data_IF_384346294628
#
_entry.id   IF_384346294628
#
_cell.length_a   1.000
_cell.length_b   1.000
_cell.length_c   1.000
_cell.angle_alpha   90.00
_cell.angle_beta   90.00
_cell.angle_gamma   90.00
#
_symmetry.space_group_name_H-M   'P 1'
#
loop_
_entity.id
_entity.type
_entity.pdbx_description
1 polymer ?
#
# COMPACT_ATOMS: atom_id res chain seq x y z
N UNK A 1 -14.49 -22.07 26.40
CA UNK A 1 -13.45 -23.51 26.32
C UNK A 1 -14.51 -23.92 24.83
N UNK A 2 -13.94 -24.64 24.18
CA UNK A 2 -15.05 -24.86 23.25
C UNK A 2 -13.99 -24.97 22.17
N UNK A 3 -14.22 -25.99 20.66
CA UNK A 3 -13.83 -26.29 19.48
C UNK A 3 -13.79 -25.06 18.87
N UNK A 4 -12.66 -24.42 18.49
CA UNK A 4 -12.35 -23.30 17.48
C UNK A 4 -12.01 -23.56 15.92
N UNK A 5 -12.61 -23.33 14.94
CA UNK A 5 -11.89 -23.31 13.78
C UNK A 5 -11.47 -22.71 13.09
N UNK A 6 -9.90 -22.70 13.16
CA UNK A 6 -8.77 -21.68 12.28
C UNK A 6 -8.57 -21.80 11.26
N UNK A 7 -8.67 -20.71 10.26
CA UNK A 7 -8.41 -21.20 8.35
C UNK A 7 -7.24 -20.49 8.59
N UNK A 8 -5.84 -21.24 7.88
CA UNK A 8 -5.12 -21.28 7.82
C UNK A 8 -4.58 -21.01 5.86
N UNK A 9 -4.54 -19.44 5.83
CA UNK A 9 -4.03 -19.45 4.45
C UNK A 9 -2.40 -19.57 4.11
N UNK A 10 -1.99 -20.43 3.14
CA UNK A 10 -0.74 -20.88 2.41
C UNK A 10 -0.63 -21.05 1.42
N UNK A 11 0.21 -20.42 0.79
CA UNK A 11 0.31 -20.06 -0.45
C UNK A 11 -1.41 -19.41 -1.59
N UNK A 12 -1.89 -20.80 -2.14
CA UNK A 12 -3.14 -20.51 -2.53
C UNK A 12 -4.06 -21.66 -2.41
N UNK A 13 -3.71 -22.32 -0.88
CA UNK A 13 -4.67 -23.03 -0.32
C UNK A 13 -4.98 -22.13 0.54
N UNK A 14 -5.67 -22.96 1.16
CA UNK A 14 -6.78 -22.15 2.95
C UNK A 14 -7.07 -24.04 3.49
N UNK A 15 -6.04 -24.18 4.35
CA UNK A 15 -6.38 -25.11 5.22
C UNK A 15 -6.68 -24.97 6.97
N UNK A 16 -7.75 -25.88 7.09
CA UNK A 16 -8.57 -25.74 8.80
C UNK A 16 -8.14 -26.32 9.59
N UNK A 17 -8.03 -26.39 10.79
CA UNK A 17 -7.61 -27.11 11.85
C UNK A 17 -8.48 -26.53 13.26
N UNK A 18 -8.83 -27.42 14.01
CA UNK A 18 -9.76 -27.57 14.86
C UNK A 18 -9.00 -27.89 15.90
N UNK A 19 -8.91 -26.74 17.09
CA UNK A 19 -7.96 -26.48 18.51
C UNK A 19 -9.36 -26.55 19.14
N UNK A 20 -9.16 -27.25 20.40
CA UNK A 20 -9.91 -27.11 21.63
C UNK A 20 -10.00 -25.49 22.18
N UNK A 21 -9.34 -24.60 22.03
CA UNK A 21 -9.11 -23.20 22.73
C UNK A 21 -8.83 -22.34 21.35
N UNK A 22 -9.17 -21.02 21.75
CA UNK A 22 -9.18 -20.09 20.55
C UNK A 22 -7.42 -19.64 20.97
N UNK A 23 -6.36 -19.61 19.34
CA UNK A 23 -4.81 -19.75 19.90
C UNK A 23 -4.53 -18.10 20.26
N UNK A 24 -5.68 -17.51 20.20
CA UNK A 24 -4.94 -16.05 20.34
C UNK A 24 -5.74 -15.30 21.72
N UNK A 25 -6.39 -16.70 22.58
CA UNK A 25 -6.67 -16.44 24.09
C UNK A 25 -5.25 -16.48 25.16
N UNK A 26 -4.40 -15.74 24.89
CA UNK A 26 -3.29 -15.62 25.51
C UNK A 26 -3.31 -14.73 27.07
N UNK A 27 -2.42 -15.05 27.87
CA UNK A 27 -2.41 -14.04 29.30
C UNK A 27 -1.37 -13.18 29.06
N UNK A 28 -0.40 -13.69 28.21
CA UNK A 28 1.17 -12.78 27.81
C UNK A 28 1.90 -13.07 27.17
N UNK A 29 2.78 -12.53 26.27
CA UNK A 29 3.38 -13.20 25.13
C UNK A 29 5.05 -12.62 25.16
N UNK A 30 5.84 -13.31 25.43
CA UNK A 30 7.43 -13.07 24.58
C UNK A 30 7.94 -13.29 23.58
N UNK A 31 7.85 -12.43 22.74
CA UNK A 31 8.89 -12.91 21.54
C UNK A 31 7.92 -11.99 20.49
N UNK A 32 8.76 -12.35 19.30
CA UNK A 32 8.30 -11.40 18.18
C UNK A 32 7.03 -12.31 16.92
N UNK A 33 6.70 -13.57 17.36
CA UNK A 33 5.16 -14.19 16.80
C UNK A 33 4.22 -14.16 17.26
N UNK A 34 4.01 -13.34 18.12
CA UNK A 34 2.87 -13.16 18.31
C UNK A 34 1.55 -12.25 17.49
N UNK A 35 0.28 -12.88 17.20
CA UNK A 35 -0.18 -12.33 15.44
C UNK A 35 -1.34 -11.42 16.33
N UNK A 36 -1.24 -10.08 15.70
CA UNK A 36 -1.85 -8.90 16.39
C UNK A 36 -2.48 -7.79 14.94
N UNK A 37 -4.11 -7.22 15.43
CA UNK A 37 -4.63 -6.83 14.07
C UNK A 37 -4.28 -5.37 14.45
N UNK A 38 -3.57 -4.35 13.22
CA UNK A 38 -3.24 -2.93 13.16
C UNK A 38 -3.97 -2.41 12.41
N UNK A 39 -5.30 -1.46 12.87
CA UNK A 39 -5.85 -0.33 12.16
C UNK A 39 -5.56 0.31 10.81
N UNK A 40 -5.43 0.70 9.84
CA UNK A 40 -4.77 1.59 9.04
C UNK A 40 -5.32 2.82 9.59
N UNK A 41 -6.03 2.70 10.46
CA UNK A 41 -6.69 4.49 10.58
C UNK A 41 -6.18 4.52 11.65
N UNK A 42 -5.55 4.25 12.89
CA UNK A 42 -4.83 4.26 13.85
C UNK A 42 -2.82 4.79 13.43
N UNK A 43 -2.87 4.86 12.22
CA UNK A 43 -1.78 5.25 11.45
C UNK A 43 -1.40 6.48 11.52
N UNK A 44 -0.40 7.52 12.02
CA UNK A 44 0.08 8.84 11.81
C UNK A 44 1.18 9.26 11.30
N UNK A 45 1.35 9.81 10.08
CA UNK A 45 2.56 9.61 9.27
C UNK A 45 2.87 10.97 9.48
N UNK A 46 4.19 11.46 9.73
CA UNK A 46 5.00 12.30 9.70
C UNK A 46 5.16 13.24 8.64
N UNK A 47 4.46 15.04 9.19
CA UNK A 47 4.04 15.40 8.40
C UNK A 47 5.08 16.74 8.67
N UNK A 48 6.02 17.14 7.59
CA UNK A 48 7.27 18.61 7.83
C UNK A 48 6.79 19.77 6.78
N UNK A 49 7.93 21.05 6.82
CA UNK A 49 8.11 21.87 6.29
C UNK A 49 8.53 21.31 5.07
N UNK A 50 9.41 19.94 4.68
CA UNK A 50 9.69 20.36 3.03
C UNK A 50 9.67 18.27 3.66
N UNK A 51 9.70 17.66 2.14
CA UNK A 51 9.49 16.16 2.28
C UNK A 51 10.16 15.22 2.92
N UNK A 52 9.26 14.09 3.62
CA UNK A 52 10.00 13.32 4.73
C UNK A 52 10.80 12.29 3.64
N UNK A 53 11.61 11.24 3.87
CA UNK A 53 11.81 10.04 3.53
C UNK A 53 10.55 8.84 3.29
N UNK A 54 10.85 8.12 2.32
CA UNK A 54 9.68 7.18 2.29
C UNK A 54 9.51 6.20 3.51
N UNK A 55 10.10 6.30 4.13
CA UNK A 55 9.79 5.59 5.93
C UNK A 55 9.21 5.75 6.72
N UNK A 56 8.70 7.31 6.47
CA UNK A 56 7.34 8.09 7.12
C UNK A 56 5.86 6.97 6.73
N UNK A 57 5.94 6.77 5.88
CA UNK A 57 4.45 5.81 5.53
C UNK A 57 4.69 4.51 5.97
N UNK A 58 6.37 4.05 6.20
CA UNK A 58 6.28 2.52 6.30
C UNK A 58 5.23 1.93 7.77
N UNK A 59 4.89 0.86 7.71
CA UNK A 59 4.14 0.62 8.90
C UNK A 59 4.83 -1.16 9.30
N UNK A 60 5.41 -2.27 8.41
CA UNK A 60 5.92 -3.10 8.95
C UNK A 60 6.69 -3.58 7.78
N UNK A 61 7.78 -4.21 8.36
CA UNK A 61 8.92 -4.81 7.40
C UNK A 61 9.44 -5.92 7.65
N UNK A 62 9.80 -6.59 7.00
CA UNK A 62 10.27 -7.87 6.40
C UNK A 62 11.75 -8.16 5.60
N UNK A 63 12.66 -8.94 5.70
CA UNK A 63 13.73 -9.10 4.85
C UNK A 63 12.84 -9.26 3.21
N UNK A 64 11.69 -9.73 3.02
CA UNK A 64 11.41 -10.04 1.80
C UNK A 64 10.77 -8.77 1.18
N UNK A 65 9.77 -7.79 2.13
CA UNK A 65 9.20 -6.87 1.25
C UNK A 65 9.03 -5.59 3.04
N UNK A 66 8.12 -4.50 2.81
CA UNK A 66 7.48 -3.13 3.63
C UNK A 66 6.53 -3.22 2.99
N UNK A 67 5.53 -2.25 4.35
CA UNK A 67 4.18 -2.02 4.08
C UNK A 67 4.08 -0.81 4.64
N UNK A 68 3.51 -0.28 3.81
CA UNK A 68 2.93 1.50 4.41
C UNK A 68 1.77 1.85 3.67
N UNK A 69 0.97 2.33 4.30
CA UNK A 69 0.11 2.93 5.31
C UNK A 69 0.08 4.36 4.35
N UNK A 70 -1.02 4.69 3.36
CA UNK A 70 -1.36 6.60 2.80
C UNK A 70 -2.78 6.49 3.16
N UNK A 71 -2.77 7.90 4.29
CA UNK A 71 -3.82 7.78 5.27
C UNK A 71 -3.97 9.34 4.95
N UNK A 72 -5.29 9.47 5.50
CA UNK A 72 -5.68 10.95 5.20
C UNK A 72 -4.66 11.68 6.38
N UNK A 73 -4.09 13.24 5.70
CA UNK A 73 -2.94 13.75 6.14
C UNK A 73 -2.95 15.33 5.48
N UNK A 74 -1.78 16.48 6.36
CA UNK A 74 -1.40 17.15 5.55
C UNK A 74 -0.43 16.82 4.51
N UNK A 75 -0.25 17.88 3.58
CA UNK A 75 0.73 17.60 2.92
C UNK A 75 1.92 18.79 3.77
N UNK A 76 3.35 18.68 2.66
CA UNK A 76 4.38 19.74 3.43
C UNK A 76 4.20 21.02 3.10
N UNK A 77 4.38 21.64 4.55
CA UNK A 77 3.39 23.06 4.82
C UNK A 77 4.78 24.06 3.90
N UNK A 78 5.59 23.78 3.27
CA UNK A 78 6.91 24.91 2.16
C UNK A 78 6.03 25.50 1.15
N UNK A 79 6.38 26.74 1.05
CA UNK A 79 5.65 27.81 0.34
C UNK A 79 5.34 27.01 -1.22
N UNK A 80 6.77 26.51 -1.25
CA UNK A 80 7.23 25.64 -2.58
C UNK A 80 6.75 24.51 -3.04
N UNK A 81 6.06 23.67 -1.95
CA UNK A 81 6.30 22.51 -1.97
C UNK A 81 5.21 21.91 -3.21
N UNK A 82 5.55 20.60 -3.53
CA UNK A 82 4.38 19.98 -4.84
C UNK A 82 3.97 18.65 -4.03
N UNK A 83 2.64 18.61 -3.34
CA UNK A 83 1.99 17.67 -2.77
C UNK A 83 2.09 16.25 -3.90
N UNK A 84 1.49 16.12 -4.83
CA UNK A 84 2.12 15.10 -5.80
C UNK A 84 3.29 14.92 -5.85
N UNK A 85 3.75 13.34 -6.22
CA UNK A 85 4.82 12.61 -5.82
C UNK A 85 5.63 12.91 -7.24
N UNK A 86 6.74 12.47 -7.13
CA UNK A 86 8.15 12.76 -8.00
C UNK A 86 7.74 11.38 -8.98
N UNK A 87 8.32 11.55 -10.14
CA UNK A 87 8.43 10.12 -11.30
C UNK A 87 10.00 9.68 -10.47
N UNK A 88 9.59 8.55 -10.28
CA UNK A 88 10.57 7.62 -10.12
C UNK A 88 10.78 6.01 -10.67
N UNK A 89 11.82 5.82 -9.57
CA UNK A 89 11.25 4.44 -10.34
C UNK A 89 12.77 2.93 -9.44
N UNK A 90 11.20 2.24 -8.86
CA UNK A 90 12.24 1.01 -7.54
C UNK A 90 13.14 -0.13 -8.88
N UNK A 91 14.46 0.17 -8.19
CA UNK A 91 14.93 -0.62 -9.56
C UNK A 91 15.51 -2.17 -8.71
N UNK A 92 14.77 -2.71 -7.52
CA UNK A 92 15.19 -4.11 -6.77
C UNK A 92 13.92 -4.18 -6.27
N UNK A 93 12.36 -3.81 -6.61
CA UNK A 93 11.34 -3.58 -5.67
C UNK A 93 10.13 -3.78 -6.90
N UNK A 94 9.57 -4.67 -6.63
CA UNK A 94 7.93 -4.53 -7.61
C UNK A 94 7.26 -3.63 -5.74
N UNK A 95 6.11 -2.77 -6.80
CA UNK A 95 5.49 -1.56 -5.97
C UNK A 95 3.94 -2.28 -6.20
N UNK A 96 3.43 -2.68 -5.27
CA UNK A 96 1.89 -3.31 -5.50
C UNK A 96 1.04 -2.08 -4.27
N UNK A 97 0.38 -1.31 -4.92
CA UNK A 97 -0.82 -0.43 -4.21
C UNK A 97 -2.75 -0.67 -4.37
N UNK A 98 -2.85 -0.98 -3.14
CA UNK A 98 -4.22 -1.04 -3.06
C UNK A 98 -5.12 -0.22 -2.46
N UNK A 99 -6.52 0.40 -3.67
CA UNK A 99 -7.06 1.89 -2.92
C UNK A 99 -7.68 1.35 -2.59
N UNK A 100 -8.13 2.11 -1.27
CA UNK A 100 -8.74 1.29 -0.33
C UNK A 100 -10.38 2.52 -0.46
N UNK A 101 -10.19 3.59 -0.08
CA UNK A 101 -10.74 5.52 -0.10
C UNK A 101 -10.30 6.65 -0.39
N UNK A 102 -11.15 7.24 -0.95
CA UNK A 102 -10.52 8.78 -1.19
C UNK A 102 -10.57 8.77 -2.10
N UNK A 103 -9.54 10.62 -2.49
CA UNK A 103 -9.19 10.48 -3.71
C UNK A 103 -7.62 10.46 -3.78
N UNK A 104 -7.70 9.90 -5.27
CA UNK A 104 -6.24 9.20 -5.47
C UNK A 104 -5.13 10.09 -6.34
N UNK A 105 -5.31 11.69 -5.48
CA UNK A 105 -4.69 12.39 -6.55
C UNK A 105 -3.44 12.47 -7.62
N UNK A 106 -2.53 11.55 -7.30
CA UNK A 106 -1.37 11.32 -8.22
C UNK A 106 -2.29 10.37 -9.32
N UNK A 107 -3.26 9.60 -9.34
CA UNK A 107 -3.65 8.69 -10.35
C UNK A 107 -4.75 8.82 -11.49
N UNK A 108 -4.97 8.99 -12.51
CA UNK A 108 -6.51 9.07 -13.09
C UNK A 108 -6.45 7.96 -13.51
N UNK A 109 -7.80 7.75 -13.42
CA UNK A 109 -9.09 6.30 -13.88
C UNK A 109 -8.55 4.92 -12.07
N UNK A 110 -8.21 5.49 -11.39
CA UNK A 110 -8.17 4.54 -10.09
C UNK A 110 -9.48 5.08 -9.26
N UNK A 111 -9.91 3.88 -9.30
CA UNK A 111 -11.07 4.07 -8.31
C UNK A 111 -10.67 3.08 -7.01
N UNK A 112 -11.84 3.36 -5.54
CA UNK A 112 -11.51 2.17 -4.92
C UNK A 112 -11.46 1.00 -5.08
N UNK A 113 -11.19 -0.14 -4.30
CA UNK A 113 -10.79 -1.00 -4.73
C UNK A 113 -10.15 -1.71 -5.84
N UNK A 114 -9.45 -0.33 -6.31
CA UNK A 114 -8.62 -1.21 -7.57
C UNK A 114 -6.82 -1.55 -7.13
N UNK A 115 -6.30 -2.16 -7.32
CA UNK A 115 -4.73 -2.49 -7.07
C UNK A 115 -4.35 -2.07 -9.02
N UNK A 116 -2.67 -1.31 -8.30
CA UNK A 116 -2.10 -1.37 -9.26
C UNK A 116 -0.45 -1.98 -9.03
N UNK A 117 0.30 -2.29 -10.23
CA UNK A 117 1.35 -3.34 -9.54
C UNK A 117 2.04 -1.77 -10.91
N UNK A 118 3.50 -1.36 -9.95
CA UNK A 118 4.46 -1.40 -10.76
C UNK A 118 6.13 -1.93 -10.59
N UNK A 119 6.29 -2.52 -11.65
CA UNK A 119 7.11 -4.04 -11.84
C UNK A 119 8.77 -2.74 -11.60
N UNK A 120 9.19 -3.80 -10.89
CA UNK A 120 10.87 -3.37 -10.86
C UNK A 120 11.72 -2.60 -11.92
N UNK A 121 12.33 -1.60 -11.69
CA UNK A 121 12.97 -0.99 -12.88
C UNK A 121 12.13 0.02 -13.84
N UNK A 122 10.74 -0.43 -13.67
CA UNK A 122 10.12 0.72 -15.04
C UNK A 122 9.77 1.92 -14.03
N UNK A 123 9.97 3.09 -15.19
CA UNK A 123 9.57 4.78 -14.39
C UNK A 123 8.24 4.63 -14.18
N UNK A 124 7.96 5.26 -12.92
CA UNK A 124 6.61 5.61 -12.58
C UNK A 124 6.09 6.74 -11.89
N UNK A 125 5.00 7.46 -11.76
CA UNK A 125 4.99 9.04 -11.11
C UNK A 125 3.92 9.03 -11.31
N UNK A 126 3.47 10.28 -10.71
CA UNK A 126 1.80 11.21 -11.11
C UNK A 126 1.38 10.87 -12.72
N UNK A 127 0.24 10.69 -12.87
CA UNK A 127 -0.33 10.88 -14.30
C UNK A 127 -0.47 12.25 -14.67
N UNK A 128 -0.07 12.90 -15.76
CA UNK A 128 0.11 13.84 -16.36
C UNK A 128 -0.99 14.98 -15.96
N UNK A 129 -0.76 16.14 -16.10
CA UNK A 129 -1.50 17.67 -15.42
C UNK A 129 -1.75 17.00 -13.75
N UNK A 130 -1.96 16.14 -13.13
CA UNK A 130 -1.38 16.02 -11.42
C UNK A 130 -1.22 16.53 -10.67
N UNK A 131 0.47 16.60 -10.77
CA UNK A 131 1.05 17.54 -10.33
C UNK A 131 0.79 18.95 -10.44
N UNK A 132 0.35 19.88 -11.20
CA UNK A 132 -0.17 20.99 -11.55
C UNK A 132 -1.57 21.16 -10.54
N UNK A 133 -2.56 20.43 -10.55
CA UNK A 133 -3.93 20.49 -10.03
C UNK A 133 -3.78 19.68 -8.50
N UNK A 134 -2.11 19.77 -7.77
CA UNK A 134 -1.50 19.25 -7.07
C UNK A 134 -1.30 20.55 -5.72
N UNK A 135 -0.54 21.35 -6.79
CA UNK A 135 0.16 22.60 -5.59
C UNK A 135 -1.14 23.49 -5.30
N UNK A 136 -1.07 24.04 -3.92
CA UNK A 136 -2.09 24.85 -2.85
C UNK A 136 -2.57 23.83 -1.96
N UNK A 137 -2.98 22.92 -2.82
CA UNK A 137 -3.62 21.74 -1.57
C UNK A 137 -2.77 21.41 -0.56
N UNK A 138 -4.11 21.07 0.73
CA UNK A 138 -3.15 21.37 2.06
C UNK A 138 -3.17 19.99 2.61
N UNK A 139 -4.08 19.23 1.76
CA UNK A 139 -4.13 17.56 2.57
C UNK A 139 -4.48 16.95 1.58
N UNK A 140 -4.89 15.43 1.63
CA UNK A 140 -5.30 14.33 0.88
C UNK A 140 -6.25 13.83 1.92
N UNK A 141 -7.41 12.91 1.59
CA UNK A 141 -8.20 12.27 2.24
C UNK A 141 -7.84 10.83 1.55
N UNK A 142 -6.87 10.53 0.67
CA UNK A 142 -6.52 9.10 0.14
C UNK A 142 -6.01 7.92 1.22
N UNK A 143 -6.90 6.89 1.12
CA UNK A 143 -6.61 5.46 2.00
C UNK A 143 -6.42 4.37 0.97
N UNK A 144 -4.85 4.42 1.19
CA UNK A 144 -4.25 3.04 0.40
C UNK A 144 -3.30 2.45 1.49
N UNK A 145 -3.06 0.92 0.86
CA UNK A 145 -1.95 -0.09 1.27
C UNK A 145 -0.87 0.13 0.29
N UNK A 146 0.55 0.49 0.80
CA UNK A 146 1.34 0.08 -0.50
C UNK A 146 2.54 -1.32 0.06
N UNK A 147 2.54 -2.25 -0.82
CA UNK A 147 3.71 -3.16 -0.73
C UNK A 147 4.97 -3.51 -1.61
N UNK A 148 5.66 -2.73 -1.34
CA UNK A 148 7.11 -2.88 -1.71
C UNK A 148 7.87 -4.37 -1.79
N UNK A 149 8.07 -4.88 -2.67
CA UNK A 149 8.63 -6.51 -2.65
C UNK A 149 10.30 -6.37 -2.81
N UNK A 150 11.23 -6.76 -2.27
CA UNK A 150 12.84 -7.26 -2.30
C UNK A 150 12.82 -8.47 -3.00
N UNK A 151 12.04 -8.81 -3.55
CA UNK A 151 11.58 -10.11 -4.16
C UNK A 151 10.83 -9.96 -5.89
N UNK A 152 11.03 -10.65 -7.09
CA UNK A 152 10.19 -10.71 -7.86
C UNK A 152 8.61 -11.21 -7.28
N UNK A 153 7.88 -10.36 -7.72
CA UNK A 153 6.28 -10.85 -7.70
C UNK A 153 5.95 -12.16 -8.92
N UNK A 154 5.20 -12.76 -8.32
CA UNK A 154 4.14 -13.76 -9.62
C UNK A 154 3.04 -13.35 -9.54
N UNK A 155 2.36 -12.63 -10.81
CA UNK A 155 0.83 -12.34 -10.82
C UNK A 155 0.26 -13.66 -11.11
N UNK A 156 -0.52 -13.98 -10.17
CA UNK A 156 -1.70 -14.87 -9.90
C UNK A 156 -2.73 -15.13 -11.88
N UNK A 157 -3.03 -16.00 -11.92
CA UNK A 157 -4.01 -16.04 -12.92
C UNK A 157 -5.12 -15.42 -13.09
N UNK A 158 -5.89 -15.43 -11.57
CA UNK A 158 -6.67 -14.52 -11.38
C UNK A 158 -6.38 -12.89 -11.23
N UNK A 159 -5.67 -12.74 -11.03
CA UNK A 159 -5.12 -11.14 -11.50
C UNK A 159 -4.81 -10.90 -12.95
N UNK A 160 -4.12 -11.77 -13.55
CA UNK A 160 -4.62 -11.30 -14.58
C UNK A 160 -5.76 -11.51 -15.58
N UNK A 161 -6.70 -12.42 -15.41
CA UNK A 161 -8.33 -12.07 -15.89
C UNK A 161 -8.47 -10.58 -16.06
N UNK A 162 -8.51 -10.04 -14.38
CA UNK A 162 -9.15 -8.57 -14.24
C UNK A 162 -7.90 -7.58 -14.58
N UNK A 163 -7.22 -7.75 -15.13
CA UNK A 163 -6.00 -6.78 -15.21
C UNK A 163 -6.46 -5.95 -16.71
N UNK A 164 -6.49 -4.57 -16.22
CA UNK A 164 -6.70 -3.70 -17.35
C UNK A 164 -4.84 -3.36 -18.20
N UNK A 165 -5.50 -4.09 -19.16
CA UNK A 165 -3.88 -4.18 -20.54
C UNK A 165 -3.83 -2.69 -21.02
N UNK A 166 -4.80 -1.77 -20.82
CA UNK A 166 -4.43 -0.20 -21.24
C UNK A 166 -3.36 0.86 -20.00
N UNK A 167 -3.81 0.25 -18.77
CA UNK A 167 -3.19 1.14 -17.90
C UNK A 167 -1.95 1.49 -18.12
N UNK A 168 -0.54 0.31 -18.38
CA UNK A 168 0.54 0.92 -19.00
C UNK A 168 0.61 2.35 -19.74
N UNK A 169 -0.37 2.74 -20.45
CA UNK A 169 -0.21 3.27 -21.92
C UNK A 169 -1.21 4.83 -21.13
N UNK A 170 -2.02 4.79 -20.24
CA UNK A 170 -2.37 6.12 -19.42
C UNK A 170 -1.61 6.87 -19.35
N UNK A 171 -0.46 6.87 -19.35
CA UNK A 171 0.49 8.31 -19.01
C UNK A 171 0.87 8.62 -20.63
N UNK A 172 0.00 8.37 -21.94
CA UNK A 172 0.76 8.33 -22.85
C UNK A 172 -0.47 9.34 -23.82
N UNK A 173 -1.86 9.29 -23.28
CA UNK A 173 -2.88 9.70 -23.56
C UNK A 173 -3.75 11.09 -23.22
N UNK A 174 -2.53 12.33 -24.34
CA UNK A 174 -2.77 13.65 -23.49
C UNK A 174 -2.80 14.57 -24.93
#
# INVERSE_FOLDING_TARGET
>A
KGDVLIKVKKQDDIFEMVYASHPFDVVGYDGYNYPYAFSIHDFEPITGRIHQPPPVHQTFETDAFVVCSFVPRKYDYHPQSIPAPYNHSNIDSDEVLYYVDGDFMSRADVDAGHISLHPAGIPHGPHPGTVEKSIGKEGTEELAVMVDTFKPLKVCEAAMEIADESYHTSWLDH
#
